data_IF_877585924855
#
_entry.id   IF_877585924855
#
_cell.length_a   1.000
_cell.length_b   1.000
_cell.length_c   1.000
_cell.angle_alpha   90.00
_cell.angle_beta   90.00
_cell.angle_gamma   90.00
#
_symmetry.space_group_name_H-M   'P 1'
#
loop_
_entity.id
_entity.type
_entity.pdbx_description
1 polymer ?
#
# COMPACT_ATOMS: atom_id res chain seq x y z
N UNK A 1 -17.65 9.81 -7.52
CA UNK A 1 -18.44 8.77 -8.14
C UNK A 1 -17.17 7.75 -7.72
N UNK A 2 -16.97 7.04 -6.88
CA UNK A 2 -16.26 5.23 -6.72
C UNK A 2 -16.06 4.79 -7.59
N UNK A 3 -14.96 4.96 -8.18
CA UNK A 3 -14.45 3.69 -9.44
C UNK A 3 -14.42 2.12 -8.79
N UNK A 4 -15.54 1.08 -9.90
CA UNK A 4 -14.99 -0.15 -9.32
C UNK A 4 -13.14 -0.13 -9.41
N UNK A 5 -12.88 -1.04 -8.43
CA UNK A 5 -11.29 -1.38 -8.02
C UNK A 5 -11.37 -3.32 -8.57
N UNK A 6 -10.27 -3.21 -8.37
CA UNK A 6 -10.14 -4.94 -8.41
C UNK A 6 -8.56 -5.32 -6.95
N UNK A 7 -9.17 -6.11 -6.03
CA UNK A 7 -8.19 -6.96 -5.12
C UNK A 7 -7.92 -8.71 -5.33
N UNK A 8 -6.59 -8.53 -5.38
CA UNK A 8 -6.18 -9.94 -5.67
C UNK A 8 -5.21 -10.28 -5.07
N UNK A 9 -4.36 -11.32 -5.65
CA UNK A 9 -2.97 -11.54 -5.26
C UNK A 9 -1.72 -11.63 -6.75
N UNK A 10 -0.96 -11.35 -6.47
CA UNK A 10 0.22 -11.48 -7.63
C UNK A 10 0.59 -12.76 -7.59
N UNK A 11 0.35 -13.57 -9.11
CA UNK A 11 1.13 -14.42 -9.57
C UNK A 11 2.07 -13.91 -10.43
N UNK A 12 3.51 -15.29 -10.58
CA UNK A 12 4.55 -15.12 -11.43
C UNK A 12 4.40 -14.29 -12.58
N UNK A 13 5.60 -13.92 -13.47
CA UNK A 13 5.04 -13.35 -14.55
C UNK A 13 4.08 -11.74 -14.98
N UNK A 14 3.69 -10.93 -13.52
CA UNK A 14 2.94 -10.15 -13.49
C UNK A 14 1.83 -10.47 -14.39
N UNK A 15 1.43 -11.91 -13.86
CA UNK A 15 -0.18 -12.57 -13.73
C UNK A 15 -0.76 -12.02 -12.67
N UNK A 16 -1.66 -12.27 -12.63
CA UNK A 16 -2.96 -12.09 -11.05
C UNK A 16 -4.04 -12.39 -11.00
N UNK A 17 -4.55 -12.70 -10.00
CA UNK A 17 -5.91 -13.68 -9.66
C UNK A 17 -7.00 -12.38 -8.62
N UNK A 18 -7.87 -11.82 -9.26
CA UNK A 18 -8.60 -10.73 -8.47
C UNK A 18 -9.64 -11.02 -8.54
N UNK A 19 -10.62 -10.28 -7.60
CA UNK A 19 -11.80 -10.38 -7.16
C UNK A 19 -12.40 -8.55 -7.31
N UNK A 20 -13.79 -8.33 -7.57
CA UNK A 20 -14.21 -7.08 -7.86
C UNK A 20 -14.84 -6.56 -6.50
N UNK A 21 -13.78 -5.10 -6.21
CA UNK A 21 -14.70 -4.06 -5.73
C UNK A 21 -15.24 -3.26 -5.96
N UNK A 22 -16.64 -3.33 -5.99
CA UNK A 22 -17.46 -2.54 -6.83
C UNK A 22 -17.90 -0.92 -6.37
N UNK A 23 -17.51 -0.48 -5.25
CA UNK A 23 -17.29 0.64 -4.51
C UNK A 23 -15.59 0.50 -4.13
N UNK A 24 -14.53 1.12 -5.35
CA UNK A 24 -13.45 1.02 -5.60
C UNK A 24 -13.03 2.47 -4.12
N UNK A 25 -11.73 2.50 -3.31
CA UNK A 25 -11.34 3.43 -2.73
C UNK A 25 -10.30 3.82 -3.48
N UNK A 26 -9.90 5.19 -3.04
CA UNK A 26 -8.68 5.54 -3.28
C UNK A 26 -7.29 5.01 -2.49
N UNK A 27 -6.05 5.18 -3.29
CA UNK A 27 -4.80 4.15 -2.49
C UNK A 27 -4.78 4.91 -1.13
N UNK A 28 -4.80 5.78 -0.75
CA UNK A 28 -4.71 6.74 0.51
C UNK A 28 -5.89 6.33 1.74
N UNK A 29 -6.83 5.60 1.26
CA UNK A 29 -7.92 5.17 1.99
C UNK A 29 -7.97 3.93 1.97
N UNK A 30 -7.42 2.82 1.26
CA UNK A 30 -7.22 1.14 1.23
C UNK A 30 -6.44 0.54 1.75
N UNK A 31 -4.98 1.32 1.13
CA UNK A 31 -3.71 0.33 1.73
C UNK A 31 -3.76 0.72 3.62
N UNK A 32 -4.22 2.05 4.29
CA UNK A 32 -3.88 1.84 5.75
C UNK A 32 -5.41 1.10 6.22
N UNK A 33 -6.59 0.96 5.27
CA UNK A 33 -7.47 0.08 5.82
C UNK A 33 -7.11 -1.39 5.60
N UNK A 34 -6.14 -1.91 4.97
CA UNK A 34 -5.87 -3.12 4.43
C UNK A 34 -4.71 -3.73 5.71
N UNK A 35 -3.89 -2.79 6.00
CA UNK A 35 -3.07 -3.18 7.05
C UNK A 35 -3.35 -3.06 8.29
N UNK A 36 -4.94 -2.53 8.74
CA UNK A 36 -5.41 -2.87 10.24
C UNK A 36 -6.15 -4.47 9.50
N UNK A 37 -6.93 -4.48 8.74
CA UNK A 37 -7.25 -5.39 8.59
C UNK A 37 -6.66 -6.83 8.88
N UNK A 38 -5.10 -6.71 8.26
CA UNK A 38 -4.19 -8.07 8.44
C UNK A 38 -3.73 -7.81 9.69
N UNK A 39 -3.62 -6.70 10.30
CA UNK A 39 -3.40 -6.96 11.85
C UNK A 39 -4.16 -7.15 12.76
N UNK A 40 -5.34 -6.76 12.49
CA UNK A 40 -6.76 -6.73 13.75
C UNK A 40 -7.74 -7.94 13.76
N UNK A 41 -7.72 -8.39 11.98
CA UNK A 41 -9.03 -9.59 11.95
C UNK A 41 -7.78 -10.79 11.47
N UNK A 42 -6.67 -10.53 11.26
CA UNK A 42 -5.89 -11.94 10.37
C UNK A 42 -4.57 -11.85 10.97
N UNK A 43 -4.15 -11.25 12.54
CA UNK A 43 -3.21 -11.51 12.89
C UNK A 43 -1.87 -11.26 12.93
N UNK A 44 -1.90 -10.37 11.27
CA UNK A 44 -0.65 -10.87 10.61
C UNK A 44 -0.63 -12.43 9.66
N UNK A 45 -1.85 -12.70 9.15
CA UNK A 45 -1.50 -13.87 8.11
C UNK A 45 -1.93 -13.38 7.28
N UNK A 46 -0.64 -12.95 6.44
CA UNK A 46 -1.07 -12.86 4.99
C UNK A 46 -1.51 -13.72 3.63
N UNK A 47 -0.98 -15.34 4.13
CA UNK A 47 -2.73 -15.68 3.25
C UNK A 47 -3.92 -16.26 3.50
N UNK A 48 -3.61 -16.65 5.18
CA UNK A 48 -5.55 -15.99 5.32
C UNK A 48 -6.09 -14.97 4.96
N UNK A 49 -5.66 -13.50 5.17
CA UNK A 49 -6.08 -12.37 4.89
C UNK A 49 -6.43 -12.53 2.78
N UNK A 50 -5.19 -13.24 1.89
CA UNK A 50 -5.64 -13.46 0.79
C UNK A 50 -6.75 -14.26 0.54
N UNK A 51 -6.75 -15.52 0.71
CA UNK A 51 -7.57 -16.38 1.27
C UNK A 51 -9.04 -15.78 1.11
N UNK A 52 -9.42 -15.16 2.15
CA UNK A 52 -10.68 -14.43 2.63
C UNK A 52 -11.01 -13.35 0.94
N UNK A 53 -10.13 -12.63 1.18
CA UNK A 53 -10.41 -10.97 -0.27
C UNK A 53 -10.73 -11.90 -1.16
N UNK A 54 -10.11 -13.42 -1.78
CA UNK A 54 -10.68 -14.20 -2.75
C UNK A 54 -11.31 -15.13 -2.63
N UNK A 55 -12.40 -14.43 -1.41
CA UNK A 55 -13.71 -15.43 -1.47
C UNK A 55 -15.11 -15.03 -1.95
N UNK A 56 -15.08 -13.48 -1.96
CA UNK A 56 -16.03 -13.01 -2.76
C UNK A 56 -15.77 -12.07 -3.35
N UNK A 57 -16.53 -11.44 -4.30
CA UNK A 57 -16.53 -10.06 -4.63
C UNK A 57 -16.89 -9.11 -3.51
N UNK A 58 -16.63 -7.95 -3.80
CA UNK A 58 -17.43 -7.03 -2.68
C UNK A 58 -17.65 -6.11 -3.35
N UNK A 59 -18.71 -5.37 -2.21
CA UNK A 59 -19.05 -4.35 -2.34
C UNK A 59 -18.35 -3.42 -2.22
N UNK A 60 -17.57 -3.20 -1.17
CA UNK A 60 -16.64 -2.45 -0.09
C UNK A 60 -16.07 -3.17 0.86
N UNK A 61 -14.87 -2.48 0.69
CA UNK A 61 -14.10 -3.32 1.96
C UNK A 61 -14.28 -2.25 3.27
N UNK A 62 -14.23 -2.92 4.73
CA UNK A 62 -14.18 -2.20 5.91
C UNK A 62 -13.99 -3.48 6.62
N UNK A 63 -13.17 -2.30 8.02
CA UNK A 63 -13.10 -3.17 9.17
C UNK A 63 -14.11 -3.82 10.23
N UNK A 64 -14.86 -2.76 10.59
CA UNK A 64 -16.27 -2.63 11.10
C UNK A 64 -17.28 -2.24 10.19
N UNK A 65 -18.14 -3.23 9.19
CA UNK A 65 -19.05 -3.17 8.23
C UNK A 65 -20.23 -2.85 9.20
N UNK A 66 -21.12 -2.09 9.46
CA UNK A 66 -22.63 -2.16 9.82
C UNK A 66 -23.77 -2.81 8.92
N UNK A 67 -24.41 -3.76 10.01
CA UNK A 67 -25.52 -4.67 8.42
C UNK A 67 -26.16 -3.23 8.08
N UNK A 68 -26.55 -3.21 6.59
CA UNK A 68 -27.38 -2.15 5.57
C UNK A 68 -28.64 -3.50 5.46
N UNK A 69 -29.98 -2.78 5.80
CA UNK A 69 -31.11 -3.88 5.82
C UNK A 69 -31.34 -3.88 4.00
N UNK A 70 -30.95 -3.98 2.85
CA UNK A 70 -30.62 -4.35 1.66
C UNK A 70 -29.48 -4.95 1.19
N UNK A 71 -28.52 -5.36 2.49
CA UNK A 71 -27.47 -6.24 2.39
C UNK A 71 -27.70 -7.91 2.12
N UNK A 72 -27.18 -8.66 0.66
CA UNK A 72 -27.94 -9.84 0.57
C UNK A 72 -27.36 -11.03 1.05
N UNK A 73 -26.32 -10.67 1.59
CA UNK A 73 -25.41 -10.92 2.94
C UNK A 73 -25.12 -10.68 4.00
N UNK A 74 -24.81 -11.18 5.21
CA UNK A 74 -23.87 -10.19 6.67
C UNK A 74 -22.72 -9.88 5.92
N UNK A 75 -22.28 -8.89 6.45
CA UNK A 75 -21.04 -7.96 6.42
C UNK A 75 -20.16 -9.55 7.00
N UNK A 76 -18.92 -9.28 6.23
CA UNK A 76 -18.02 -10.06 7.35
C UNK A 76 -16.75 -9.78 8.03
N UNK A 77 -16.88 -9.81 9.22
CA UNK A 77 -16.28 -8.95 10.13
C UNK A 77 -14.66 -8.87 10.08
N UNK A 78 -14.75 -7.29 9.68
CA UNK A 78 -13.18 -7.22 9.53
C UNK A 78 -12.42 -7.06 8.01
N UNK A 79 -13.70 -7.21 7.08
CA UNK A 79 -13.58 -7.64 5.77
C UNK A 79 -14.35 -6.69 5.06
N UNK A 80 -15.76 -6.75 5.31
CA UNK A 80 -16.54 -5.58 4.59
C UNK A 80 -17.98 -5.94 4.40
N UNK A 81 -18.50 -5.49 2.99
CA UNK A 81 -19.60 -5.96 2.49
C UNK A 81 -19.30 -7.31 1.10
N UNK A 82 -19.63 -8.14 1.36
CA UNK A 82 -19.64 -9.28 0.19
C UNK A 82 -20.59 -8.41 -1.13
N UNK A 83 -20.32 -8.77 -1.83
CA UNK A 83 -21.09 -8.48 -2.92
C UNK A 83 -21.54 -10.05 -4.34
N UNK A 84 -21.38 -10.50 -4.07
CA UNK A 84 -21.81 -12.42 -4.20
C UNK A 84 -20.56 -13.14 -4.77
N UNK A 85 -20.50 -14.23 -5.32
CA UNK A 85 -19.52 -15.28 -5.84
C UNK A 85 -19.39 -14.93 -7.42
N UNK A 86 -19.00 -13.81 -8.08
CA UNK A 86 -18.81 -13.91 -9.51
C UNK A 86 -17.52 -14.86 -9.96
N UNK A 87 -16.79 -14.55 -11.01
CA UNK A 87 -16.08 -15.28 -11.50
C UNK A 87 -14.68 -14.63 -11.03
N UNK A 88 -13.79 -15.47 -10.39
CA UNK A 88 -12.42 -14.88 -10.07
C UNK A 88 -11.52 -14.45 -11.36
N UNK A 89 -11.66 -13.14 -11.57
CA UNK A 89 -10.74 -12.48 -12.98
C UNK A 89 -9.25 -12.78 -12.86
N UNK A 90 -8.23 -13.60 -14.22
CA UNK A 90 -7.53 -13.91 -14.22
C UNK A 90 -7.01 -13.28 -15.57
N UNK A 91 -5.84 -11.95 -15.03
CA UNK A 91 -5.30 -11.29 -15.74
C UNK A 91 -3.93 -11.08 -15.80
N UNK A 92 -3.70 -10.19 -17.26
CA UNK A 92 -1.96 -9.87 -16.88
C UNK A 92 -1.71 -8.06 -16.35
N UNK A 93 -0.75 -7.83 -16.23
CA UNK A 93 0.10 -6.39 -15.81
C UNK A 93 -0.30 -6.08 -16.79
N UNK A 94 0.16 -6.63 -17.78
CA UNK A 94 0.53 -6.14 -19.56
C UNK A 94 -0.17 -5.68 -20.58
N UNK A 95 -1.99 -6.37 -19.99
CA UNK A 95 -3.10 -6.32 -20.79
C UNK A 95 -3.76 -4.92 -21.20
N UNK A 96 -4.73 -4.55 -22.36
CA UNK A 96 -4.98 -3.58 -22.43
C UNK A 96 -6.48 -3.61 -21.77
N UNK A 97 -7.02 -2.44 -20.87
CA UNK A 97 -8.12 -2.10 -20.67
C UNK A 97 -8.86 -1.47 -20.88
N UNK A 98 -10.30 -1.94 -21.43
CA UNK A 98 -11.23 -0.68 -21.82
C UNK A 98 -12.13 -1.03 -20.96
N UNK A 99 -12.61 0.44 -20.49
CA UNK A 99 -13.54 0.33 -19.72
C UNK A 99 -12.89 1.05 -18.03
N UNK A 100 -14.13 1.20 -17.02
CA UNK A 100 -13.91 1.90 -15.94
C UNK A 100 -13.46 1.06 -14.73
N UNK A 101 -12.43 0.82 -14.65
CA UNK A 101 -11.48 0.19 -14.06
C UNK A 101 -10.49 1.59 -13.39
N UNK A 102 -10.60 1.45 -12.33
CA UNK A 102 -9.83 2.72 -11.60
C UNK A 102 -8.62 1.93 -11.21
N UNK A 103 -8.46 0.88 -10.16
CA UNK A 103 -7.23 0.27 -9.44
C UNK A 103 -7.22 -1.08 -9.43
N UNK A 104 -5.88 -1.37 -9.27
CA UNK A 104 -5.89 -3.00 -8.74
C UNK A 104 -4.81 -2.77 -7.61
N UNK A 105 -5.22 -3.62 -6.64
CA UNK A 105 -4.70 -3.68 -5.30
C UNK A 105 -4.23 -5.30 -5.41
N UNK A 106 -3.18 -5.48 -5.71
CA UNK A 106 -1.98 -6.37 -5.60
C UNK A 106 -0.99 -7.30 -4.33
N UNK A 107 -1.57 -8.00 -3.76
CA UNK A 107 -0.78 -9.16 -2.42
C UNK A 107 0.22 -9.63 -3.24
N UNK A 108 1.66 -9.34 -2.51
CA UNK A 108 2.66 -10.20 -2.92
C UNK A 108 2.90 -10.60 -1.66
N UNK A 109 2.32 -12.46 -1.72
CA UNK A 109 2.38 -13.23 -0.80
C UNK A 109 4.00 -13.09 -0.16
N UNK A 110 4.99 -13.38 -0.83
CA UNK A 110 6.64 -13.90 -0.30
C UNK A 110 6.40 -12.64 0.37
N UNK A 111 6.58 -11.56 -0.18
CA UNK A 111 6.99 -10.13 0.28
C UNK A 111 6.18 -9.17 1.30
N UNK A 112 5.06 -9.96 2.07
CA UNK A 112 3.80 -9.46 2.85
C UNK A 112 3.97 -7.69 2.05
N UNK A 113 3.69 -7.47 1.05
CA UNK A 113 3.59 -6.34 -0.31
C UNK A 113 2.36 -6.23 -0.76
N UNK A 114 1.65 -5.26 -0.48
CA UNK A 114 0.19 -4.27 -0.97
C UNK A 114 0.87 -3.44 -2.23
N UNK A 115 1.04 -4.14 -4.03
CA UNK A 115 1.35 -3.00 -4.75
C UNK A 115 -0.16 -2.88 -5.30
N UNK A 116 -0.19 -1.59 -5.50
CA UNK A 116 -1.08 -0.20 -6.46
C UNK A 116 -0.86 -0.20 -7.22
N UNK A 117 -1.46 -0.29 -8.21
CA UNK A 117 -1.78 -0.08 -9.80
C UNK A 117 -3.10 1.01 -10.05
N UNK A 118 -2.94 1.92 -11.11
CA UNK A 118 -3.89 2.38 -11.69
C UNK A 118 -4.19 2.19 -13.35
N UNK A 119 -5.33 2.08 -13.69
CA UNK A 119 -5.82 1.90 -15.34
C UNK A 119 -6.59 3.30 -15.92
N UNK A 120 -7.01 4.14 -14.64
CA UNK A 120 -7.90 5.40 -15.54
C UNK A 120 -7.05 6.41 -16.02
N UNK A 121 -5.99 6.38 -16.29
CA UNK A 121 -5.21 7.43 -16.88
C UNK A 121 -4.37 6.83 -18.39
N UNK A 122 -4.96 5.89 -18.58
CA UNK A 122 -3.89 5.27 -18.95
C UNK A 122 -3.96 3.78 -19.56
N UNK A 123 -5.45 2.95 -19.66
CA UNK A 123 -5.96 1.96 -20.94
C UNK A 123 -4.91 0.89 -20.57
N UNK A 124 -4.49 0.40 -19.48
CA UNK A 124 -3.21 -0.37 -19.06
C UNK A 124 -3.03 -0.21 -17.43
N UNK A 125 -2.72 -1.35 -16.89
CA UNK A 125 -1.93 -1.32 -15.56
C UNK A 125 -0.49 -0.54 -15.44
N UNK A 126 -0.40 0.33 -15.18
CA UNK A 126 0.91 0.98 -14.14
C UNK A 126 0.89 1.15 -13.10
N UNK A 127 1.74 0.79 -12.27
CA UNK A 127 2.20 0.62 -11.18
C UNK A 127 2.15 1.96 -10.82
N UNK A 128 1.55 2.04 -9.50
CA UNK A 128 1.25 3.42 -8.25
C UNK A 128 1.89 3.70 -7.38
N UNK A 129 1.94 2.32 -6.50
CA UNK A 129 2.81 2.66 -5.55
C UNK A 129 2.90 1.30 -4.94
N UNK A 130 3.70 1.00 -3.65
CA UNK A 130 3.81 -0.11 -3.25
C UNK A 130 3.95 0.00 -2.09
N UNK A 131 3.37 -0.92 -1.20
CA UNK A 131 3.60 -0.48 0.65
C UNK A 131 3.66 -2.34 1.31
N UNK A 132 4.48 -2.12 2.08
CA UNK A 132 4.64 -3.03 3.06
C UNK A 132 2.95 -3.02 3.88
N UNK A 133 2.95 -4.79 3.79
CA UNK A 133 1.40 -4.61 5.07
C UNK A 133 1.76 -4.18 6.62
N UNK A 134 3.35 -4.68 6.95
CA UNK A 134 4.00 -4.14 8.23
C UNK A 134 4.17 -2.85 8.41
N UNK A 135 3.45 -1.70 8.54
CA UNK A 135 3.97 -0.20 8.30
C UNK A 135 5.09 -0.08 8.97
N UNK A 136 5.78 -1.01 9.89
CA UNK A 136 7.19 -0.72 10.40
C UNK A 136 8.38 -0.55 9.48
N UNK A 137 8.39 -1.82 8.25
CA UNK A 137 8.72 -1.90 7.54
C UNK A 137 8.75 -0.82 6.37
N UNK A 138 7.77 0.22 5.69
CA UNK A 138 7.97 1.04 5.73
C UNK A 138 8.80 2.21 5.83
N UNK A 139 8.69 3.12 5.53
CA UNK A 139 9.68 4.46 5.95
C UNK A 139 9.01 5.53 6.03
N UNK A 140 7.49 5.80 5.76
CA UNK A 140 6.82 6.33 5.29
C UNK A 140 5.13 6.07 5.16
N UNK A 141 4.80 6.13 6.35
CA UNK A 141 3.05 5.61 6.67
C UNK A 141 2.09 6.73 6.44
N UNK A 142 1.12 6.83 6.00
CA UNK A 142 -0.54 7.57 6.68
C UNK A 142 -0.51 7.36 7.61
N UNK A 143 -0.33 8.13 8.63
CA UNK A 143 -1.35 8.01 9.73
C UNK A 143 -2.43 9.21 9.99
N UNK A 144 -3.69 8.26 10.64
CA UNK A 144 -4.40 9.23 10.94
C UNK A 144 -4.04 10.74 11.41
N UNK A 145 -5.12 12.03 11.70
CA UNK A 145 -4.50 13.02 12.33
C UNK A 145 -4.64 12.67 14.14
N UNK A 146 -3.90 13.04 15.00
CA UNK A 146 -3.70 12.77 16.45
C UNK A 146 -5.38 13.25 16.90
N UNK A 147 -6.24 14.04 16.36
CA UNK A 147 -7.50 14.78 16.53
C UNK A 147 -8.84 14.64 15.07
N UNK A 148 -9.63 14.04 15.78
CA UNK A 148 -10.44 13.37 15.11
C UNK A 148 -11.18 14.26 14.27
N UNK A 149 -10.38 15.30 13.15
CA UNK A 149 -11.10 15.74 11.79
C UNK A 149 -9.74 16.51 11.12
N UNK A 150 -8.47 16.21 11.54
CA UNK A 150 -7.18 16.82 11.04
C UNK A 150 -6.89 16.21 9.49
N UNK A 151 -5.91 16.43 8.83
CA UNK A 151 -5.60 15.81 7.07
C UNK A 151 -4.84 14.91 8.20
N UNK A 152 -4.62 13.65 7.36
CA UNK A 152 -3.86 12.70 7.11
C UNK A 152 -2.42 12.85 7.02
N UNK A 153 -1.68 12.52 8.22
CA UNK A 153 -0.26 13.24 8.53
C UNK A 153 0.47 11.95 7.55
N UNK A 154 1.72 12.16 6.88
CA UNK A 154 2.91 10.99 6.88
C UNK A 154 3.90 11.31 8.24
N UNK A 155 3.93 9.98 8.57
CA UNK A 155 4.90 9.79 9.63
C UNK A 155 6.08 8.85 9.12
N UNK A 156 7.40 9.42 9.43
CA UNK A 156 8.13 8.85 9.11
C UNK A 156 8.46 7.82 10.32
N UNK A 157 9.09 6.76 9.45
CA UNK A 157 8.86 4.99 10.99
C UNK A 157 10.27 5.11 11.37
N UNK A 158 11.20 5.50 11.15
CA UNK A 158 12.34 5.85 11.66
C UNK A 158 13.09 7.00 13.01
N UNK A 159 12.17 7.73 12.36
CA UNK A 159 12.61 8.97 13.86
C UNK A 159 11.33 9.39 14.72
N UNK A 160 9.92 9.40 13.98
CA UNK A 160 8.44 10.15 14.15
C UNK A 160 8.63 11.18 13.65
N UNK A 161 8.88 11.86 12.67
CA UNK A 161 9.08 13.01 12.63
C UNK A 161 7.21 13.38 10.93
N UNK A 162 6.60 14.34 11.47
CA UNK A 162 5.36 14.29 10.77
C UNK A 162 5.63 15.74 9.71
N UNK A 163 5.93 16.58 10.49
CA UNK A 163 6.17 17.62 9.53
C UNK A 163 7.90 17.87 8.21
N UNK A 164 8.75 17.38 9.21
CA UNK A 164 9.84 16.98 8.51
C UNK A 164 9.90 15.91 7.14
N UNK A 165 8.67 16.08 6.43
CA UNK A 165 8.87 15.46 5.37
C UNK A 165 8.51 15.97 3.92
N UNK A 166 9.41 15.60 3.30
CA UNK A 166 9.61 16.27 1.43
C UNK A 166 9.18 14.96 1.03
N UNK A 167 8.40 15.57 -0.45
CA UNK A 167 7.24 14.57 -1.05
C UNK A 167 7.77 15.15 -2.49
N UNK A 168 8.52 14.42 -3.27
CA UNK A 168 8.40 14.98 -4.58
C UNK A 168 7.82 14.35 -5.95
N UNK A 169 7.16 14.42 -6.89
CA UNK A 169 6.22 13.62 -7.94
C UNK A 169 7.26 14.27 -8.91
N UNK A 170 7.56 13.62 -10.06
CA UNK A 170 8.26 13.72 -11.42
C UNK A 170 7.68 12.91 -12.47
N UNK A 171 7.19 13.39 -13.45
CA UNK A 171 7.20 12.77 -14.55
C UNK A 171 8.12 11.22 -15.64
N UNK A 172 7.87 10.28 -15.23
CA UNK A 172 8.82 9.64 -14.78
C UNK A 172 9.48 9.30 -16.35
N UNK A 173 11.13 9.05 -16.24
CA UNK A 173 11.55 9.06 -18.11
C UNK A 173 11.50 7.80 -19.07
N UNK A 174 10.60 7.03 -18.05
CA UNK A 174 9.75 6.03 -18.58
C UNK A 174 8.92 5.84 -19.79
N UNK A 175 8.31 7.23 -19.51
CA UNK A 175 7.35 8.08 -20.68
C UNK A 175 6.25 7.50 -20.03
N UNK A 176 6.22 7.06 -18.94
CA UNK A 176 4.34 6.59 -18.08
C UNK A 176 4.79 6.12 -16.90
N UNK A 177 3.44 7.30 -15.75
CA UNK A 177 3.98 6.97 -14.35
C UNK A 177 4.71 8.00 -13.74
N UNK A 178 4.82 7.93 -12.86
CA UNK A 178 5.52 9.54 -11.64
C UNK A 178 6.52 8.61 -11.16
N UNK A 179 7.95 8.83 -11.33
CA UNK A 179 9.19 9.12 -10.21
C UNK A 179 8.90 9.68 -9.01
N UNK A 180 8.81 9.05 -8.09
CA UNK A 180 8.62 9.62 -6.71
C UNK A 180 9.55 9.65 -5.49
N UNK A 181 9.92 10.76 -5.17
CA UNK A 181 10.81 10.58 -3.79
C UNK A 181 10.37 11.29 -2.75
N UNK A 182 10.40 10.23 -1.39
CA UNK A 182 9.89 11.01 -0.15
C UNK A 182 11.02 10.90 0.70
N UNK A 183 11.66 11.99 1.72
CA UNK A 183 12.32 12.01 2.25
C UNK A 183 11.89 12.51 4.13
N UNK A 184 12.54 11.85 4.80
CA UNK A 184 12.47 12.98 6.02
C UNK A 184 13.72 13.95 6.30
N UNK A 185 14.11 14.95 6.37
CA UNK A 185 14.59 16.04 6.62
C UNK A 185 15.55 15.91 7.62
N UNK A 186 14.90 15.04 9.27
CA UNK A 186 15.08 14.74 10.32
C UNK A 186 16.33 14.08 10.09
N UNK A 187 15.90 12.76 9.74
CA UNK A 187 16.77 11.54 9.71
C UNK A 187 17.65 11.33 8.61
N UNK A 188 17.22 12.08 7.33
CA UNK A 188 17.74 11.28 5.76
C UNK A 188 17.67 9.99 5.28
N UNK A 189 16.49 9.67 6.01
CA UNK A 189 16.25 8.42 5.33
C UNK A 189 15.20 8.96 3.90
N UNK A 190 14.91 7.91 3.24
CA UNK A 190 14.08 8.18 1.76
C UNK A 190 13.85 6.72 0.96
N UNK A 191 12.58 7.01 0.33
CA UNK A 191 12.58 6.07 -0.56
C UNK A 191 12.43 7.19 -2.01
N UNK A 192 12.73 6.18 -2.89
CA UNK A 192 12.06 6.64 -4.37
C UNK A 192 11.84 5.30 -4.88
N UNK A 193 10.40 6.17 -5.72
CA UNK A 193 9.88 4.78 -6.61
C UNK A 193 10.35 5.29 -7.97
N UNK A 194 10.72 4.14 -8.90
CA UNK A 194 10.48 4.43 -10.23
C UNK A 194 9.35 3.22 -10.89
N UNK A 195 8.96 3.67 -11.90
CA UNK A 195 7.92 2.41 -12.51
C UNK A 195 8.65 1.45 -13.23
N UNK A 196 10.06 1.26 -13.76
CA UNK A 196 10.87 0.32 -14.36
C UNK A 196 11.54 -0.12 -13.49
N UNK A 197 12.66 0.30 -12.14
CA UNK A 197 13.14 -0.34 -11.66
C UNK A 197 12.90 -0.53 -9.81
N UNK A 198 11.55 -0.01 -10.07
CA UNK A 198 10.91 -0.34 -8.70
C UNK A 198 11.07 1.06 -7.34
N UNK A 199 11.23 0.17 -6.06
CA UNK A 199 11.33 1.66 -5.17
C UNK A 199 13.01 0.80 -4.49
N UNK A 200 13.58 1.94 -4.28
CA UNK A 200 14.79 2.30 -4.12
C UNK A 200 14.65 3.02 -2.34
N UNK A 201 15.22 2.29 -1.41
CA UNK A 201 14.31 2.77 0.13
C UNK A 201 16.08 2.52 0.65
N UNK A 202 16.45 4.14 1.65
CA UNK A 202 17.77 4.48 2.23
C UNK A 202 17.08 4.30 3.52
N UNK A 203 17.73 3.73 4.45
CA UNK A 203 17.17 3.67 5.71
C UNK A 203 18.32 3.93 6.61
N UNK A 204 18.04 5.57 7.40
CA UNK A 204 19.25 5.47 7.87
C UNK A 204 19.39 4.99 9.62
N UNK A 205 20.65 4.81 9.97
CA UNK A 205 20.75 5.06 12.10
C UNK A 205 20.17 5.84 12.35
N UNK A 206 19.10 5.85 13.12
CA UNK A 206 18.41 6.80 14.30
C UNK A 206 18.67 6.05 15.65
N UNK A 207 18.65 6.68 16.81
CA UNK A 207 19.32 8.27 16.71
C UNK A 207 20.65 8.28 15.76
N UNK A 208 21.41 9.14 15.28
CA UNK A 208 22.65 9.51 14.64
C UNK A 208 23.71 8.35 16.08
N UNK A 209 24.36 7.64 15.31
CA UNK A 209 25.85 7.05 16.10
C UNK A 209 26.88 8.39 16.44
N UNK A 210 26.66 9.08 17.76
CA UNK A 210 28.08 9.93 17.96
C UNK A 210 29.10 8.89 17.49
N UNK A 211 30.03 9.59 16.39
CA UNK A 211 31.80 8.68 16.36
C UNK A 211 32.30 9.18 17.50
N UNK A 212 32.40 7.64 18.03
CA UNK A 212 33.63 7.18 19.25
C UNK A 212 34.39 8.16 19.07
N UNK A 213 34.83 9.87 19.61
CA UNK A 213 36.39 10.21 19.60
C UNK A 213 36.99 9.61 21.00
N UNK A 214 37.73 9.05 20.93
CA UNK A 214 38.81 8.35 21.44
C UNK A 214 38.82 6.82 21.76
N UNK A 215 39.91 6.60 20.75
CA UNK A 215 41.17 6.16 21.08
C UNK A 215 42.33 6.22 20.20
N UNK A 216 42.78 7.82 20.89
CA UNK A 216 44.38 7.70 20.20
C UNK A 216 44.80 8.60 21.33
N UNK A 217 45.62 7.85 22.17
CA UNK A 217 46.51 7.82 23.16
C UNK A 217 47.06 6.94 22.33
N UNK A 218 48.38 7.21 21.87
CA UNK A 218 49.56 6.82 21.37
C UNK A 218 50.58 6.91 23.04
N UNK A 219 50.85 5.92 23.58
CA UNK A 219 51.75 5.94 24.49
C UNK A 219 53.02 5.22 24.03
N UNK A 220 54.00 6.13 23.45
CA UNK A 220 55.52 5.36 23.04
C UNK A 220 55.97 6.22 24.94
N UNK A 221 56.66 4.81 25.55
CA UNK A 221 57.79 4.98 26.17
C UNK A 221 58.59 3.29 25.95
#
# INVERSE_FOLDING_TARGET
MSTPALIGVAAFRGRYTARRIQFGEDPQVLVPLLRRIWTDTFGRDTDAMAAALQAHDWWSIAINPKPRRWDQQPPLPGLGHPAGNGTIRRGSLRENLDGALGWLYLLHLDQRRLVVYEATAHGRWLRHSAHHLDPVEDLFVTAPALDDGGPEATVCTVCGAVDEIDHVEVPSMAGYGYDTLTSCTRCGSSVATDPMFGDHLVRQPWPPHTPTTGDATGGTR
#
